data_IF_242112549870
#
_entry.id   IF_242112549870
#
_cell.length_a   1.000
_cell.length_b   1.000
_cell.length_c   1.000
_cell.angle_alpha   90.00
_cell.angle_beta   90.00
_cell.angle_gamma   90.00
#
_symmetry.space_group_name_H-M   'P 1'
#
loop_
_entity.id
_entity.type
_entity.pdbx_description
1 polymer ?
#
# COMPACT_ATOMS: atom_id res chain seq x y z
N UNK A 1 -14.51 11.09 -33.86
CA UNK A 1 -16.08 11.33 -33.47
C UNK A 1 -15.75 10.00 -33.05
N UNK A 2 -16.48 10.21 -31.65
CA UNK A 2 -16.65 8.93 -30.49
C UNK A 2 -18.41 8.89 -30.25
N UNK A 3 -18.47 7.65 -31.07
CA UNK A 3 -19.91 7.47 -31.38
C UNK A 3 -20.86 7.16 -29.65
N UNK A 4 -21.58 8.42 -29.32
CA UNK A 4 -22.77 8.57 -28.92
C UNK A 4 -23.62 7.61 -27.38
N UNK A 5 -22.82 6.54 -27.50
CA UNK A 5 -23.18 5.44 -26.17
C UNK A 5 -22.50 5.14 -24.95
N UNK A 6 -20.95 5.70 -24.99
CA UNK A 6 -20.18 5.31 -24.13
C UNK A 6 -20.20 6.67 -22.70
N UNK A 7 -21.01 6.79 -21.76
CA UNK A 7 -21.08 7.69 -20.90
C UNK A 7 -20.25 7.30 -19.83
N UNK A 8 -19.17 8.25 -19.73
CA UNK A 8 -18.59 7.69 -18.32
C UNK A 8 -19.35 8.10 -17.37
N UNK A 9 -20.04 7.27 -16.92
CA UNK A 9 -20.33 7.30 -15.06
C UNK A 9 -19.65 7.43 -14.14
N UNK A 10 -19.32 8.35 -13.10
CA UNK A 10 -19.12 8.51 -12.01
C UNK A 10 -20.02 7.07 -11.41
N UNK A 11 -19.64 6.10 -10.62
CA UNK A 11 -20.20 5.32 -10.19
C UNK A 11 -21.09 5.99 -9.18
N UNK A 12 -22.10 6.23 -8.44
CA UNK A 12 -22.76 6.92 -6.99
C UNK A 12 -21.70 5.80 -6.19
N UNK A 13 -21.57 6.35 -4.97
CA UNK A 13 -20.08 5.46 -4.29
C UNK A 13 -20.34 4.06 -3.86
N UNK A 14 -19.85 3.42 -4.70
CA UNK A 14 -19.68 2.26 -4.00
C UNK A 14 -19.43 2.06 -3.22
N UNK A 15 -20.09 1.58 -2.01
CA UNK A 15 -19.32 0.86 -0.82
C UNK A 15 -19.10 -0.06 -1.30
N UNK A 16 -17.25 -0.34 -0.88
CA UNK A 16 -17.07 -1.62 -1.11
C UNK A 16 -17.06 -2.19 -0.08
N UNK A 17 -16.81 -4.01 0.44
CA UNK A 17 -17.26 -4.01 1.47
C UNK A 17 -15.75 -3.86 2.52
N UNK A 18 -15.06 -3.63 1.77
CA UNK A 18 -13.70 -3.13 2.48
C UNK A 18 -12.91 -1.70 1.87
N UNK A 19 -12.24 -0.88 2.60
CA UNK A 19 -11.48 -0.11 1.65
C UNK A 19 -10.26 -0.71 1.02
N UNK A 20 -9.99 -0.30 -0.55
CA UNK A 20 -8.69 -0.86 -0.99
C UNK A 20 -7.81 -1.39 -0.76
N UNK A 21 -7.09 -0.42 0.20
CA UNK A 21 -5.69 -0.43 0.97
C UNK A 21 -5.69 -1.91 2.42
N UNK A 22 -6.98 -2.16 2.32
CA UNK A 22 -7.09 -3.77 3.51
C UNK A 22 -7.83 -4.76 2.76
N UNK A 23 -7.70 -4.85 1.61
CA UNK A 23 -8.24 -6.25 0.47
C UNK A 23 -6.65 -7.46 1.62
N UNK A 24 -5.67 -6.94 1.59
CA UNK A 24 -4.67 -7.81 1.91
C UNK A 24 -5.01 -8.27 3.20
N UNK A 25 -5.55 -7.52 4.38
CA UNK A 25 -5.75 -7.84 5.25
C UNK A 25 -6.71 -8.64 6.12
N UNK A 26 -7.90 -8.03 4.45
CA UNK A 26 -9.57 -8.97 4.46
C UNK A 26 -8.95 -10.45 4.51
N UNK A 27 -8.20 -10.60 3.47
CA UNK A 27 -7.97 -11.75 2.41
C UNK A 27 -6.66 -12.66 4.16
N UNK A 28 -6.00 -12.40 4.50
CA UNK A 28 -5.27 -12.73 5.66
C UNK A 28 -5.62 -12.79 6.65
N UNK A 29 -6.89 -12.28 7.35
CA UNK A 29 -7.46 -12.97 8.16
C UNK A 29 -8.53 -14.12 7.77
N UNK A 30 -8.85 -14.04 6.76
CA UNK A 30 -10.22 -15.30 6.04
C UNK A 30 -9.05 -16.59 6.06
N UNK A 31 -7.89 -16.33 6.31
CA UNK A 31 -6.80 -17.50 6.16
C UNK A 31 -6.18 -18.04 7.35
N UNK A 32 -6.79 -17.40 8.48
CA UNK A 32 -6.65 -17.31 9.87
C UNK A 32 -5.06 -16.35 10.66
N UNK A 33 -4.41 -15.88 9.77
CA UNK A 33 -4.14 -14.41 10.39
C UNK A 33 -4.28 -13.49 10.72
N UNK A 34 -3.74 -12.84 11.85
CA UNK A 34 -4.30 -11.76 12.28
C UNK A 34 -3.57 -10.50 12.04
N UNK A 35 -4.45 -9.83 11.72
CA UNK A 35 -3.97 -8.35 10.50
C UNK A 35 -3.90 -6.93 11.56
N UNK A 36 -2.74 -6.38 11.14
CA UNK A 36 -3.03 -4.55 11.79
C UNK A 36 -3.16 -3.61 10.77
N UNK A 37 -3.43 -2.96 10.88
CA UNK A 37 -3.47 -1.77 9.95
C UNK A 37 -2.94 -0.27 10.29
N UNK A 38 -2.27 0.50 9.86
CA UNK A 38 -1.57 1.76 10.09
C UNK A 38 -1.93 2.58 9.13
N UNK A 39 -2.76 3.82 9.45
CA UNK A 39 -2.81 5.00 8.51
C UNK A 39 -2.79 6.22 9.59
N UNK A 40 -3.28 7.47 8.62
CA UNK A 40 -4.11 8.67 9.29
C UNK A 40 -5.14 8.85 8.48
N UNK A 41 -6.44 9.37 9.21
CA UNK A 41 -7.90 9.77 9.02
C UNK A 41 -7.85 11.49 9.27
N UNK A 42 -9.03 11.97 8.58
CA UNK A 42 -9.39 13.01 9.02
C UNK A 42 -10.49 12.70 10.28
N UNK A 43 -10.69 13.26 10.88
CA UNK A 43 -11.87 13.53 12.39
C UNK A 43 -12.97 13.96 11.80
N UNK A 44 -13.40 13.10 9.98
CA UNK A 44 -14.37 13.40 9.46
C UNK A 44 -15.46 11.98 9.31
N UNK A 45 -16.61 12.42 8.66
CA UNK A 45 -17.58 11.12 8.44
C UNK A 45 -16.50 10.03 7.83
N UNK A 46 -16.00 10.07 6.72
CA UNK A 46 -15.21 9.62 5.78
C UNK A 46 -13.91 8.77 6.50
N UNK A 47 -13.45 9.31 7.63
CA UNK A 47 -13.12 8.94 8.38
C UNK A 47 -13.49 7.35 9.56
N UNK A 48 -14.64 8.07 9.87
CA UNK A 48 -15.19 6.92 10.63
C UNK A 48 -15.77 6.51 10.09
N UNK A 49 -16.59 6.13 8.78
CA UNK A 49 -16.71 5.15 7.34
C UNK A 49 -15.72 3.83 7.60
N UNK A 50 -14.15 4.62 7.19
CA UNK A 50 -13.26 3.80 6.98
C UNK A 50 -12.96 3.01 8.09
N UNK A 51 -13.18 3.49 9.16
CA UNK A 51 -12.99 2.92 10.99
C UNK A 51 -13.88 2.01 10.75
N UNK A 52 -14.92 1.80 10.27
CA UNK A 52 -16.49 1.11 10.65
C UNK A 52 -16.48 0.11 9.76
N UNK A 53 -15.68 0.19 8.33
CA UNK A 53 -15.39 -1.14 7.28
C UNK A 53 -14.04 -1.64 8.06
N UNK A 54 -13.15 -1.43 8.76
CA UNK A 54 -12.30 -2.14 9.41
C UNK A 54 -12.68 -3.31 10.40
N UNK A 55 -13.51 -2.71 11.60
CA UNK A 55 -14.10 -3.13 12.46
C UNK A 55 -15.03 -4.35 12.00
N UNK A 56 -16.29 -4.36 10.90
CA UNK A 56 -16.66 -5.10 10.46
C UNK A 56 -16.18 -6.42 10.10
N UNK A 57 -14.92 -6.26 9.40
CA UNK A 57 -13.67 -7.19 9.24
C UNK A 57 -13.06 -7.70 10.13
N UNK A 58 -13.19 -7.15 11.13
CA UNK A 58 -12.20 -7.91 12.37
C UNK A 58 -10.59 -7.17 12.71
N UNK A 59 -10.40 -6.45 11.46
CA UNK A 59 -8.97 -6.19 11.29
C UNK A 59 -8.93 -5.18 12.24
N UNK A 60 -7.86 -5.30 12.99
CA UNK A 60 -7.24 -4.71 14.36
C UNK A 60 -6.59 -3.04 13.42
N UNK A 61 -6.86 -2.15 14.22
CA UNK A 61 -5.94 -0.98 13.53
C UNK A 61 -5.27 0.32 14.26
N UNK A 62 -4.86 0.99 14.38
CA UNK A 62 -4.44 2.35 14.78
C UNK A 62 -4.18 3.54 14.07
N UNK A 63 -5.28 4.33 13.86
CA UNK A 63 -5.21 5.37 13.08
C UNK A 63 -4.44 6.93 13.88
N UNK A 64 -3.85 7.92 13.30
CA UNK A 64 -3.63 9.18 13.71
C UNK A 64 -4.64 9.84 12.95
N UNK A 65 -5.14 10.84 13.71
CA UNK A 65 -6.66 11.46 13.30
C UNK A 65 -5.70 13.07 13.59
N UNK A 66 -6.53 13.55 12.49
CA UNK A 66 -5.77 14.77 11.95
C UNK A 66 -7.59 15.91 11.86
N UNK A 67 -7.55 17.02 12.78
CA UNK A 67 -8.83 17.93 12.77
C UNK A 67 -8.42 18.57 11.43
N UNK A 68 -7.63 19.07 10.90
CA UNK A 68 -7.12 20.50 9.78
C UNK A 68 -6.75 19.91 8.81
N UNK A 69 -6.99 18.49 8.72
CA UNK A 69 -6.66 17.70 7.28
C UNK A 69 -7.97 16.36 7.39
N UNK A 70 -8.80 16.52 5.56
CA UNK A 70 -9.88 15.50 5.37
C UNK A 70 -9.18 14.16 5.28
N UNK A 71 -9.48 13.00 5.42
CA UNK A 71 -9.40 11.87 5.21
C UNK A 71 -9.42 11.80 3.59
N UNK A 72 -8.48 10.88 2.93
CA UNK A 72 -8.42 10.51 1.74
C UNK A 72 -9.39 9.86 0.75
N UNK A 73 -9.47 10.39 -0.42
CA UNK A 73 -10.75 9.77 -1.08
C UNK A 73 -10.15 9.49 -2.12
N UNK A 74 -10.68 8.14 -2.68
CA UNK A 74 -10.56 7.41 -4.35
C UNK A 74 -11.78 7.34 -5.18
N UNK A 75 -11.36 8.56 -6.15
CA UNK A 75 -12.67 8.23 -7.39
C UNK A 75 -12.13 6.98 -8.15
N UNK A 76 -13.13 6.21 -8.42
CA UNK A 76 -13.15 5.02 -9.27
C UNK A 76 -13.96 5.10 -11.11
N UNK A 77 -13.33 5.72 -11.41
CA UNK A 77 -14.00 5.87 -13.27
C UNK A 77 -14.26 4.22 -13.61
N UNK A 78 -15.50 4.22 -14.53
CA UNK A 78 -15.64 2.69 -14.79
C UNK A 78 -16.24 3.05 -16.19
N UNK A 79 -15.65 2.47 -17.13
CA UNK A 79 -16.08 2.20 -18.67
C UNK A 79 -15.74 1.33 -19.16
N UNK A 80 -17.17 0.43 -19.12
CA UNK A 80 -17.00 -0.96 -19.66
C UNK A 80 -16.66 -1.62 -18.74
N UNK A 81 -15.52 -2.55 -19.49
CA UNK A 81 -14.48 -3.37 -18.60
C UNK A 81 -13.36 -2.89 -17.99
N UNK A 82 -13.18 -1.25 -18.65
CA UNK A 82 -12.06 -0.71 -18.13
C UNK A 82 -12.42 0.48 -16.65
N UNK A 83 -11.48 0.40 -15.54
CA UNK A 83 -10.96 1.08 -14.97
C UNK A 83 -10.37 2.53 -14.35
N UNK A 84 -10.06 2.90 -14.05
CA UNK A 84 -9.17 3.93 -13.46
C UNK A 84 -9.87 5.09 -12.24
N UNK A 85 -8.21 4.93 -11.79
CA UNK A 85 -8.25 5.73 -10.02
C UNK A 85 -7.38 6.58 -9.83
N UNK A 86 -8.75 7.64 -9.20
CA UNK A 86 -7.69 8.82 -9.06
C UNK A 86 -8.01 9.09 -7.38
N UNK A 87 -7.06 9.25 -6.85
CA UNK A 87 -6.54 9.47 -5.62
C UNK A 87 -5.99 10.39 -4.93
N UNK A 88 -6.99 11.39 -3.90
CA UNK A 88 -6.66 12.68 -3.27
C UNK A 88 -6.23 11.89 -1.89
N UNK A 89 -5.05 11.64 -1.63
CA UNK A 89 -4.46 11.15 -0.20
C UNK A 89 -4.81 11.82 1.04
N UNK A 90 -5.25 13.20 1.01
CA UNK A 90 -5.71 13.79 2.26
C UNK A 90 -4.77 13.59 3.69
N UNK A 91 -5.84 13.50 4.65
CA UNK A 91 -4.79 13.31 6.04
C UNK A 91 -3.95 12.02 6.09
N UNK A 92 -3.91 11.19 5.35
CA UNK A 92 -2.50 9.92 4.76
C UNK A 92 -1.08 10.65 4.99
N UNK A 93 -1.25 12.02 4.14
CA UNK A 93 -0.13 12.72 3.68
C UNK A 93 0.54 13.26 4.57
N UNK A 94 -0.18 12.92 5.99
CA UNK A 94 0.52 13.73 7.34
C UNK A 94 0.83 12.80 8.56
N UNK A 95 0.44 11.15 7.81
CA UNK A 95 1.62 10.35 8.65
C UNK A 95 2.48 10.13 9.16
N UNK A 96 3.11 10.17 10.71
CA UNK A 96 4.11 10.22 10.96
C UNK A 96 5.01 8.98 11.38
N UNK A 97 6.57 8.85 11.79
CA UNK A 97 7.21 7.78 12.07
C UNK A 97 6.55 7.75 13.76
N UNK A 98 6.65 8.71 14.38
CA UNK A 98 6.37 9.00 15.86
C UNK A 98 4.90 8.34 16.14
N UNK A 99 3.90 7.97 15.31
CA UNK A 99 2.78 7.43 15.39
C UNK A 99 3.15 6.06 15.99
N UNK A 100 4.04 5.72 14.74
CA UNK A 100 4.24 3.98 14.54
C UNK A 100 4.63 3.58 15.63
N UNK A 101 5.88 4.69 16.48
CA UNK A 101 6.48 4.16 17.72
C UNK A 101 5.46 4.01 18.71
N UNK A 102 4.52 4.96 18.99
CA UNK A 102 3.39 5.48 19.68
C UNK A 102 2.38 3.71 19.64
N UNK A 103 2.14 3.60 18.68
CA UNK A 103 2.20 2.06 18.76
C UNK A 103 2.56 0.48 18.79
N UNK A 104 3.64 0.55 18.50
CA UNK A 104 4.70 -0.26 18.77
C UNK A 104 4.84 -0.29 20.22
N UNK A 105 4.74 1.17 21.01
CA UNK A 105 4.70 0.66 22.60
C UNK A 105 3.52 0.30 23.18
N UNK A 106 2.12 0.37 22.61
CA UNK A 106 0.93 -0.04 23.18
C UNK A 106 0.20 -0.76 21.97
N UNK A 107 0.37 -1.55 21.54
CA UNK A 107 -0.16 -2.94 20.96
C UNK A 107 0.71 -3.61 21.13
N UNK A 108 0.17 -5.15 21.73
CA UNK A 108 0.70 -6.25 21.72
C UNK A 108 1.07 -7.10 20.04
N UNK A 109 0.42 -7.10 19.13
CA UNK A 109 0.32 -7.67 17.98
C UNK A 109 1.69 -6.56 17.64
N UNK A 110 1.58 -5.24 17.19
CA UNK A 110 2.97 -4.82 16.87
C UNK A 110 4.32 -4.96 17.53
N UNK A 111 4.22 -5.86 18.74
CA UNK A 111 5.21 -6.00 20.03
C UNK A 111 5.58 -7.30 19.31
N UNK A 112 4.69 -8.66 19.16
CA UNK A 112 5.00 -9.51 18.96
C UNK A 112 5.83 -10.17 17.47
N UNK A 113 7.15 -9.47 17.06
CA UNK A 113 8.34 -9.30 16.78
C UNK A 113 8.91 -10.66 15.73
N UNK A 114 7.73 -11.82 15.80
CA UNK A 114 8.14 -12.92 15.50
C UNK A 114 7.03 -13.58 14.75
N UNK A 115 7.23 -14.23 13.62
CA UNK A 115 6.42 -14.87 12.37
C UNK A 115 5.43 -13.40 12.09
N UNK A 116 5.72 -12.51 11.87
CA UNK A 116 5.03 -11.19 11.01
C UNK A 116 5.41 -10.77 9.96
N UNK A 117 4.69 -10.45 9.22
CA UNK A 117 4.99 -9.28 7.70
C UNK A 117 4.83 -8.31 7.85
N UNK A 118 5.66 -7.22 7.54
CA UNK A 118 5.14 -5.67 7.20
C UNK A 118 4.72 -5.87 5.95
N UNK A 119 3.67 -5.44 5.15
CA UNK A 119 3.05 -4.92 4.24
C UNK A 119 2.98 -3.59 3.92
N UNK A 120 4.00 -3.20 3.23
CA UNK A 120 3.65 -1.92 2.55
C UNK A 120 3.47 -1.83 1.19
N UNK A 121 2.71 -1.14 0.26
CA UNK A 121 1.46 -0.37 -1.02
C UNK A 121 2.58 0.67 -1.03
N UNK A 122 3.19 0.59 -2.69
CA UNK A 122 3.91 1.58 -3.39
C UNK A 122 3.39 3.33 -2.74
N UNK A 123 1.73 3.14 -3.08
CA UNK A 123 0.91 4.41 -2.70
C UNK A 123 0.94 4.96 -1.61
N UNK A 124 1.97 4.49 -0.66
CA UNK A 124 2.21 4.86 0.72
C UNK A 124 3.54 5.56 0.76
N UNK A 125 4.22 5.61 -0.32
CA UNK A 125 5.56 6.20 -0.35
C UNK A 125 5.73 7.63 -0.85
N UNK A 126 4.63 8.08 -1.77
CA UNK A 126 4.77 9.55 -1.96
C UNK A 126 4.71 10.65 -0.33
N UNK A 127 5.45 11.61 -0.35
CA UNK A 127 5.14 12.13 0.83
C UNK A 127 5.56 11.84 2.12
N UNK A 128 5.75 10.19 1.93
CA UNK A 128 6.11 9.51 3.68
C UNK A 128 7.47 8.41 3.15
N UNK A 129 8.22 9.20 2.67
CA UNK A 129 9.39 8.12 1.93
C UNK A 129 10.42 7.89 3.17
N UNK A 130 10.37 9.09 4.33
CA UNK A 130 10.63 8.95 5.48
C UNK A 130 10.45 8.07 6.29
N UNK A 131 8.98 8.28 6.56
CA UNK A 131 8.64 6.96 7.52
C UNK A 131 8.52 5.61 7.16
N UNK A 132 8.50 5.49 5.77
CA UNK A 132 8.19 4.13 5.21
C UNK A 132 10.00 3.52 5.21
N UNK A 133 10.98 4.53 5.02
CA UNK A 133 12.29 3.56 5.74
C UNK A 133 12.29 3.71 7.21
N UNK A 134 11.94 4.62 7.65
CA UNK A 134 12.05 4.80 9.37
C UNK A 134 11.66 3.07 9.69
N UNK A 135 10.01 2.68 9.13
CA UNK A 135 9.59 1.70 9.42
C UNK A 135 10.51 0.00 9.04
N UNK A 136 10.91 0.58 7.86
CA UNK A 136 11.75 -0.81 7.75
C UNK A 136 13.24 -1.35 8.16
N UNK A 137 13.63 0.02 8.59
CA UNK A 137 15.23 0.00 9.10
C UNK A 137 14.69 -0.64 10.73
N UNK A 138 13.59 0.12 11.16
CA UNK A 138 13.73 -0.42 12.54
C UNK A 138 13.01 -2.19 13.10
N UNK A 139 12.18 -2.50 12.21
CA UNK A 139 10.81 -3.33 12.36
C UNK A 139 11.59 -4.50 11.73
N UNK A 140 11.85 -4.65 10.23
CA UNK A 140 12.07 -5.70 9.32
C UNK A 140 13.75 -6.25 9.16
N UNK A 141 12.87 -7.35 9.62
CA UNK A 141 14.12 -8.77 10.29
C UNK A 141 13.81 -9.71 9.60
N UNK A 142 14.44 -10.80 9.76
CA UNK A 142 14.46 -12.13 9.20
C UNK A 142 12.89 -12.80 9.82
N UNK A 143 12.66 -12.89 11.10
CA UNK A 143 11.51 -12.84 11.67
C UNK A 143 10.14 -12.16 11.24
N UNK A 144 10.39 -10.92 10.91
CA UNK A 144 9.49 -10.42 10.04
C UNK A 144 9.80 -8.99 8.67
N UNK A 145 9.55 -10.07 7.93
CA UNK A 145 10.17 -9.60 6.50
C UNK A 145 9.24 -8.57 6.05
N UNK A 146 9.94 -7.68 5.79
CA UNK A 146 8.60 -6.91 4.61
C UNK A 146 8.62 -7.17 3.15
N UNK A 147 7.69 -7.34 3.00
CA UNK A 147 6.80 -7.26 1.39
C UNK A 147 5.82 -5.98 0.84
N UNK A 148 6.54 -5.80 -0.15
CA UNK A 148 6.33 -4.40 -0.63
C UNK A 148 5.94 -5.09 -1.85
N UNK A 149 4.55 -4.08 -2.29
CA UNK A 149 4.04 -4.16 -3.73
C UNK A 149 3.91 -2.62 -4.08
N UNK A 150 4.87 -2.96 -5.96
CA UNK A 150 4.81 -1.75 -6.44
C UNK A 150 3.76 -1.01 -6.69
N UNK A 151 2.39 -1.59 -6.96
CA UNK A 151 0.92 -0.90 -6.82
C UNK A 151 0.95 -0.15 -8.73
N UNK A 152 1.81 0.87 -9.24
CA UNK A 152 1.86 1.42 -10.09
C UNK A 152 3.07 1.82 -10.68
N UNK A 153 2.93 1.81 -11.90
CA UNK A 153 3.90 2.04 -12.77
C UNK A 153 4.27 3.91 -12.87
N UNK A 154 3.63 4.54 -12.37
CA UNK A 154 4.37 6.05 -11.96
C UNK A 154 5.30 5.98 -11.04
N UNK A 155 4.62 5.47 -9.93
CA UNK A 155 5.64 5.28 -8.80
C UNK A 155 6.95 4.50 -8.74
N UNK A 156 7.39 3.83 -10.22
CA UNK A 156 8.52 3.24 -10.61
C UNK A 156 9.30 4.96 -11.25
N UNK A 157 8.32 5.56 -12.30
CA UNK A 157 8.79 6.40 -12.76
C UNK A 157 9.14 7.74 -12.46
N UNK A 158 8.34 8.11 -11.41
CA UNK A 158 8.88 9.19 -10.06
C UNK A 158 9.37 9.18 -8.88
N UNK A 159 9.00 8.25 -8.36
CA UNK A 159 9.67 7.70 -7.12
C UNK A 159 10.80 6.46 -6.88
N UNK A 160 11.34 6.64 -8.19
CA UNK A 160 12.75 5.91 -8.49
C UNK A 160 13.27 4.56 -7.35
N UNK A 161 14.01 6.00 -6.20
CA UNK A 161 14.82 6.11 -5.61
C UNK A 161 14.42 4.96 -4.61
N UNK A 162 13.03 5.92 -3.81
CA UNK A 162 12.76 5.17 -2.66
C UNK A 162 11.75 3.60 -3.18
N UNK A 163 11.50 3.71 -4.48
CA UNK A 163 11.04 2.12 -5.24
C UNK A 163 12.01 1.08 -5.02
N UNK A 164 12.92 1.46 -5.55
CA UNK A 164 14.35 0.29 -5.68
C UNK A 164 14.93 0.08 -4.32
N UNK A 165 14.65 1.02 -3.00
CA UNK A 165 15.24 0.74 -2.12
C UNK A 165 14.08 -0.31 -1.14
N UNK A 166 12.85 0.21 -1.44
CA UNK A 166 12.37 -0.69 -0.83
C UNK A 166 12.15 -2.10 -1.14
N UNK A 167 12.23 -2.17 -2.90
CA UNK A 167 12.60 -3.91 -3.19
C UNK A 167 14.05 -4.29 -2.96
N UNK A 168 14.87 -3.50 -2.59
CA UNK A 168 16.32 -4.05 -2.13
C UNK A 168 15.74 -4.69 -0.63
N UNK A 169 15.18 -4.23 0.23
CA UNK A 169 14.96 -4.31 1.63
C UNK A 169 13.72 -5.60 1.55
N UNK A 170 12.93 -5.78 1.00
CA UNK A 170 11.66 -6.18 0.83
C UNK A 170 12.16 -8.19 0.76
N UNK A 171 11.49 -8.99 1.43
CA UNK A 171 11.84 -10.52 0.81
C UNK A 171 10.82 -10.78 -0.02
N UNK A 172 9.38 -10.14 -0.38
CA UNK A 172 8.61 -10.32 -0.44
C UNK A 172 8.15 -9.29 -1.94
N UNK A 173 8.32 -9.33 -3.14
CA UNK A 173 7.95 -8.48 -3.84
C UNK A 173 6.80 -8.39 -4.86
N UNK A 174 5.45 -7.66 -4.68
CA UNK A 174 4.86 -7.95 -5.52
C UNK A 174 4.40 -6.75 -6.81
N UNK A 175 4.37 -6.98 -8.33
CA UNK A 175 3.52 -6.19 -9.16
C UNK A 175 3.27 -6.79 -10.21
N UNK A 176 2.66 -6.45 -10.59
CA UNK A 176 1.98 -6.81 -12.01
C UNK A 176 3.34 -6.44 -13.28
N UNK A 177 2.59 -6.86 -14.24
CA UNK A 177 3.45 -6.93 -15.63
C UNK A 177 3.99 -5.58 -16.38
N UNK A 178 3.28 -4.42 -16.08
CA UNK A 178 3.41 -3.41 -16.71
C UNK A 178 4.57 -2.78 -15.11
N UNK A 179 4.26 -2.75 -14.09
CA UNK A 179 5.00 -2.33 -12.97
C UNK A 179 6.81 -2.49 -13.16
N UNK A 180 6.64 -4.03 -13.94
CA UNK A 180 8.07 -4.60 -13.68
C UNK A 180 8.96 -4.39 -15.22
N UNK A 181 7.80 -3.53 -16.37
CA UNK A 181 8.26 -3.43 -17.28
C UNK A 181 8.59 -1.51 -17.27
N UNK A 182 7.71 -0.91 -16.11
CA UNK A 182 8.66 0.35 -15.81
C UNK A 182 9.69 0.43 -15.21
N UNK A 183 9.95 -0.85 -14.18
CA UNK A 183 11.32 -0.66 -13.68
C UNK A 183 12.15 -1.44 -14.60
N UNK A 184 12.18 -2.19 -15.63
CA UNK A 184 13.08 -2.54 -16.26
C UNK A 184 13.45 -1.61 -17.44
N UNK A 185 12.44 -0.17 -17.72
CA UNK A 185 13.15 0.62 -18.40
C UNK A 185 14.35 1.14 -18.08
N UNK A 186 13.91 1.76 -16.53
CA UNK A 186 14.79 2.62 -15.68
C UNK A 186 16.13 1.76 -15.64
N UNK A 187 16.27 0.25 -15.43
CA UNK A 187 17.28 -0.39 -15.45
C UNK A 187 17.66 -0.71 -17.30
N UNK A 188 17.00 -0.35 -18.17
CA UNK A 188 17.60 -0.78 -19.63
C UNK A 188 17.72 -2.16 -19.69
N UNK A 189 16.31 -3.07 -19.16
CA UNK A 189 16.34 -4.58 -19.25
C UNK A 189 14.91 -4.72 -20.24
N UNK A 190 14.74 -5.41 -21.29
CA UNK A 190 13.58 -5.94 -21.99
C UNK A 190 12.44 -6.53 -21.44
N UNK A 191 13.03 -7.62 -21.14
CA UNK A 191 11.98 -8.80 -20.07
C UNK A 191 12.14 -9.02 -19.50
N UNK A 192 10.71 -9.39 -18.91
CA UNK A 192 10.36 -9.85 -17.12
C UNK A 192 11.50 -10.92 -16.59
N UNK A 193 11.98 -11.87 -17.05
CA UNK A 193 12.61 -12.58 -16.90
C UNK A 193 14.43 -11.88 -16.31
N UNK A 194 14.58 -11.35 -17.33
CA UNK A 194 15.67 -10.06 -16.89
C UNK A 194 15.76 -9.27 -15.60
N UNK A 195 14.47 -8.88 -15.26
CA UNK A 195 14.10 -7.59 -14.78
C UNK A 195 13.66 -8.49 -13.08
N UNK A 196 13.12 -9.60 -13.06
CA UNK A 196 12.95 -10.35 -12.06
C UNK A 196 14.53 -11.06 -11.35
N UNK A 197 15.00 -11.34 -12.73
CA UNK A 197 16.64 -12.16 -12.57
C UNK A 197 17.35 -11.00 -11.65
N UNK A 198 17.57 -9.20 -12.33
CA UNK A 198 18.10 -8.54 -11.54
C UNK A 198 17.49 -7.99 -10.43
N UNK A 199 16.80 -8.68 -9.84
CA UNK A 199 16.61 -8.40 -8.06
C UNK A 199 16.21 -9.41 -7.51
N UNK A 200 16.47 -10.94 -8.19
CA UNK A 200 17.49 -12.04 -7.19
C UNK A 200 18.58 -12.09 -7.38
N UNK A 201 19.10 -11.31 -8.42
CA UNK A 201 21.09 -11.20 -8.13
C UNK A 201 21.10 -10.68 -6.76
N UNK A 202 20.08 -9.49 -6.43
CA UNK A 202 20.58 -8.56 -5.08
C UNK A 202 20.62 -9.24 -4.04
N UNK A 203 19.55 -10.70 -3.87
CA UNK A 203 19.39 -11.73 -2.65
C UNK A 203 18.28 -13.18 -3.37
N UNK A 204 19.25 -14.28 -3.93
CA UNK A 204 18.33 -15.25 -4.11
C UNK A 204 17.55 -16.05 -3.26
N UNK A 205 17.33 -15.01 -2.03
CA UNK A 205 16.05 -15.44 -1.60
C UNK A 205 15.09 -14.76 -1.43
N UNK A 206 15.06 -13.77 -2.10
CA UNK A 206 13.68 -13.11 -2.62
C UNK A 206 12.41 -14.36 -3.08
N UNK A 207 11.22 -13.44 -2.64
CA UNK A 207 10.07 -14.05 -3.55
C UNK A 207 9.53 -12.75 -4.65
N UNK A 208 9.94 -12.97 -6.10
CA UNK A 208 9.09 -11.80 -7.11
C UNK A 208 8.21 -12.82 -7.54
#
# INVERSE_FOLDING_TARGET
MISGQERIRALAPYDPPIPLCAYPLSYAIQLGCNAFFFGSVGKDNTGEKLVNLLNKEGVQFSFQEHEDHPTGECVCFVLGDNTALYGYIGASSYFTADHVELVQERDTIFKETFNQIIYIEGFFLPQREDVARTIVEKYSRDNCPLAFNINAPYLVEEFYEIVTYMISKAKLVFGNKQEFLALGAKKKLHTIKEIVQSILDDDNSKIV
#
